data_IF_135510976487
#
_entry.id   IF_135510976487
#
_cell.length_a   1.000
_cell.length_b   1.000
_cell.length_c   1.000
_cell.angle_alpha   90.00
_cell.angle_beta   90.00
_cell.angle_gamma   90.00
#
_symmetry.space_group_name_H-M   'P 1'
#
loop_
_entity.id
_entity.type
_entity.pdbx_description
1 polymer ?
#
# COMPACT_ATOMS: atom_id res chain seq x y z
N UNK A 1 -0.08 5.81 14.22
CA UNK A 1 0.58 4.57 13.55
C UNK A 1 -0.78 3.40 14.40
N UNK A 2 -1.50 2.77 13.35
CA UNK A 2 -2.35 1.64 13.53
C UNK A 2 -1.73 0.27 13.57
N UNK A 3 -1.71 -0.35 15.06
CA UNK A 3 -1.20 -1.03 15.80
C UNK A 3 -1.88 -2.28 15.33
N UNK A 4 -3.16 -2.45 14.69
CA UNK A 4 -3.77 -3.42 14.37
C UNK A 4 -3.87 -3.59 13.38
N UNK A 5 -4.05 -2.53 12.09
CA UNK A 5 -3.30 -2.97 10.99
C UNK A 5 -2.15 -3.59 10.31
N UNK A 6 -0.96 -2.93 11.23
CA UNK A 6 0.25 -3.89 11.01
C UNK A 6 0.49 -5.17 11.45
N UNK A 7 -0.41 -5.47 12.66
CA UNK A 7 -0.43 -6.92 13.37
C UNK A 7 -0.89 -7.40 11.97
N UNK A 8 -2.14 -7.30 11.22
CA UNK A 8 -2.65 -8.11 10.83
C UNK A 8 -1.67 -8.13 9.11
N UNK A 9 -1.12 -7.17 8.61
CA UNK A 9 -0.12 -7.54 7.51
C UNK A 9 0.69 -8.83 7.76
N UNK A 10 1.64 -8.64 9.32
CA UNK A 10 2.66 -9.25 9.45
C UNK A 10 1.69 -10.43 9.64
N UNK A 11 0.90 -10.73 10.26
CA UNK A 11 0.18 -12.01 10.06
C UNK A 11 -0.57 -12.70 8.95
N UNK A 12 -0.58 -12.15 7.93
CA UNK A 12 -0.60 -12.60 6.98
C UNK A 12 0.32 -12.39 6.16
N UNK A 13 1.60 -12.22 6.19
CA UNK A 13 3.02 -12.03 5.45
C UNK A 13 3.50 -13.58 6.09
N UNK A 14 3.34 -13.46 7.42
CA UNK A 14 3.80 -14.65 7.94
C UNK A 14 3.00 -16.67 7.28
N UNK A 15 1.91 -15.83 7.16
CA UNK A 15 0.95 -17.70 6.77
C UNK A 15 1.36 -17.47 4.85
N UNK A 16 1.72 -16.42 4.37
CA UNK A 16 2.47 -16.80 3.08
C UNK A 16 3.49 -17.59 2.83
N UNK A 17 3.43 -18.77 2.16
CA UNK A 17 4.79 -19.89 1.85
C UNK A 17 5.83 -19.31 1.28
N UNK A 18 5.51 -18.16 0.66
CA UNK A 18 6.50 -18.00 -0.20
C UNK A 18 8.00 -17.16 0.66
N UNK A 19 7.44 -15.99 1.33
CA UNK A 19 8.42 -15.35 2.56
C UNK A 19 9.49 -16.74 3.23
N UNK A 20 9.04 -18.00 3.45
CA UNK A 20 9.74 -19.29 3.82
C UNK A 20 11.06 -20.09 2.92
N UNK A 21 10.04 -19.76 1.45
CA UNK A 21 10.87 -20.39 0.79
C UNK A 21 11.76 -19.45 -0.20
N UNK A 22 11.71 -18.13 0.26
CA UNK A 22 12.71 -17.51 -0.43
C UNK A 22 14.04 -17.16 1.20
N UNK A 23 13.08 -17.30 2.08
CA UNK A 23 14.47 -17.43 2.97
C UNK A 23 14.98 -18.88 3.14
N UNK A 24 14.46 -19.92 2.80
CA UNK A 24 15.53 -20.86 2.66
C UNK A 24 16.04 -21.06 1.51
N UNK A 25 16.43 -20.65 0.49
CA UNK A 25 16.88 -20.26 -0.83
C UNK A 25 17.84 -19.29 -0.29
N UNK A 26 17.74 -17.84 0.19
CA UNK A 26 19.02 -16.91 0.66
C UNK A 26 19.49 -17.70 1.40
N UNK A 27 19.21 -18.02 2.86
CA UNK A 27 19.57 -18.29 4.33
C UNK A 27 20.62 -19.57 3.80
N UNK A 28 20.43 -20.50 2.75
CA UNK A 28 21.24 -21.63 2.17
C UNK A 28 22.32 -21.06 1.03
N UNK A 29 22.41 -19.86 0.43
CA UNK A 29 23.25 -18.76 -0.22
C UNK A 29 23.95 -18.45 0.70
N UNK A 30 23.58 -17.55 1.95
CA UNK A 30 24.48 -17.19 2.60
C UNK A 30 25.33 -17.94 3.50
N UNK A 31 24.78 -19.37 4.09
CA UNK A 31 25.40 -20.48 4.45
C UNK A 31 26.83 -21.07 3.64
N UNK A 32 26.38 -21.35 2.70
CA UNK A 32 27.20 -21.35 1.75
C UNK A 32 28.22 -20.49 1.47
N UNK A 33 28.25 -19.33 1.10
CA UNK A 33 28.90 -18.41 0.76
C UNK A 33 30.09 -18.08 2.15
N UNK A 34 28.97 -18.27 3.44
CA UNK A 34 29.91 -17.45 4.33
C UNK A 34 31.07 -18.55 5.18
N UNK A 35 30.34 -20.09 5.00
CA UNK A 35 30.91 -21.29 6.09
C UNK A 35 31.89 -21.99 5.14
N UNK A 36 31.47 -22.12 3.92
CA UNK A 36 32.39 -23.32 2.64
C UNK A 36 32.96 -21.66 1.90
N UNK A 37 32.53 -21.08 1.00
CA UNK A 37 33.41 -20.58 -0.61
C UNK A 37 34.37 -19.09 0.18
N UNK A 38 33.81 -18.58 0.85
CA UNK A 38 34.93 -17.70 1.88
C UNK A 38 36.29 -18.52 2.83
N UNK A 39 35.80 -19.14 3.43
CA UNK A 39 36.69 -20.34 3.62
C UNK A 39 38.04 -20.62 3.16
N UNK A 40 37.35 -21.29 2.08
CA UNK A 40 38.12 -21.97 0.93
C UNK A 40 38.95 -20.79 0.17
N UNK A 41 37.80 -19.73 -0.26
CA UNK A 41 39.17 -18.77 -0.68
C UNK A 41 40.06 -17.78 0.20
N UNK A 42 39.91 -17.92 1.31
CA UNK A 42 40.72 -17.43 2.68
C UNK A 42 41.72 -18.21 2.56
N UNK A 43 42.18 -19.70 2.07
CA UNK A 43 42.82 -20.47 2.00
C UNK A 43 43.42 -21.45 3.29
N UNK A 44 42.34 -21.66 4.15
CA UNK A 44 42.41 -21.79 5.77
C UNK A 44 42.38 -23.08 5.85
N UNK A 45 41.97 -23.78 4.63
CA UNK A 45 42.16 -25.41 4.60
C UNK A 45 40.64 -26.00 4.53
N UNK A 46 40.33 -27.43 4.46
CA UNK A 46 38.88 -27.54 4.46
C UNK A 46 38.04 -26.93 5.11
N UNK A 47 36.93 -26.03 4.32
CA UNK A 47 35.84 -25.51 4.75
C UNK A 47 35.10 -26.79 5.80
N UNK A 48 34.84 -27.79 5.33
CA UNK A 48 34.25 -28.96 6.79
C UNK A 48 34.67 -29.41 7.54
N UNK A 49 35.99 -29.71 7.26
CA UNK A 49 36.83 -29.65 8.90
C UNK A 49 36.81 -28.36 9.73
N UNK A 50 37.26 -27.27 9.13
CA UNK A 50 36.97 -26.17 10.14
C UNK A 50 35.20 -25.95 10.95
N UNK A 51 34.25 -26.21 9.94
CA UNK A 51 33.07 -26.38 10.08
C UNK A 51 32.72 -27.35 11.61
N UNK A 52 33.60 -28.53 10.91
CA UNK A 52 33.46 -29.43 12.30
C UNK A 52 34.15 -29.13 13.53
N UNK A 53 35.57 -28.79 13.26
CA UNK A 53 35.88 -28.07 14.20
C UNK A 53 35.20 -26.72 15.10
N UNK A 54 34.53 -26.00 14.63
CA UNK A 54 33.67 -25.18 15.15
C UNK A 54 32.71 -25.17 15.84
N UNK A 55 31.67 -26.28 15.61
CA UNK A 55 31.05 -27.50 15.97
C UNK A 55 31.56 -28.01 17.02
N UNK A 56 32.73 -28.56 16.78
CA UNK A 56 33.11 -29.00 18.27
C UNK A 56 33.36 -28.09 19.54
N UNK A 57 34.65 -27.13 18.88
CA UNK A 57 34.65 -25.91 20.05
C UNK A 57 33.36 -25.20 20.36
N UNK A 58 32.57 -24.83 19.78
CA UNK A 58 31.61 -23.80 20.02
C UNK A 58 30.62 -24.24 19.20
N UNK A 59 29.78 -24.78 19.93
CA UNK A 59 28.25 -25.73 18.84
C UNK A 59 27.36 -24.49 18.91
N UNK A 60 27.13 -23.97 20.08
CA UNK A 60 26.12 -22.90 20.74
C UNK A 60 26.02 -21.82 19.29
N UNK A 61 27.79 -21.18 18.92
CA UNK A 61 27.44 -20.26 18.26
C UNK A 61 27.52 -20.90 16.55
N UNK A 62 27.83 -21.90 16.36
CA UNK A 62 27.86 -22.20 15.12
C UNK A 62 26.44 -22.57 14.65
N UNK A 63 25.40 -23.24 15.57
CA UNK A 63 23.92 -22.91 15.51
C UNK A 63 23.51 -21.96 15.09
N UNK A 64 23.70 -20.75 16.01
CA UNK A 64 23.18 -19.49 15.71
C UNK A 64 23.72 -18.96 14.74
N UNK A 65 24.44 -18.73 14.09
CA UNK A 65 25.12 -18.11 12.96
C UNK A 65 24.28 -18.88 12.03
N UNK A 66 23.89 -20.16 11.85
CA UNK A 66 23.09 -20.65 10.36
C UNK A 66 21.87 -20.56 10.90
N UNK A 67 21.11 -20.65 12.49
CA UNK A 67 19.96 -20.25 12.14
C UNK A 67 19.81 -18.43 11.79
N UNK A 68 20.74 -17.31 12.24
CA UNK A 68 20.80 -15.93 11.82
C UNK A 68 20.65 -15.41 10.62
N UNK A 69 21.25 -16.71 9.64
CA UNK A 69 21.48 -16.80 8.27
C UNK A 69 20.20 -17.15 6.83
N UNK A 70 18.92 -18.02 8.19
CA UNK A 70 17.42 -18.43 7.78
C UNK A 70 16.53 -17.06 8.68
N UNK A 71 16.74 -16.54 9.72
CA UNK A 71 16.17 -15.48 10.23
C UNK A 71 16.23 -14.59 9.78
N UNK A 72 17.18 -14.42 9.20
CA UNK A 72 17.51 -12.46 8.87
C UNK A 72 16.24 -12.77 7.62
N UNK A 73 16.66 -13.04 6.37
CA UNK A 73 15.84 -13.05 4.94
C UNK A 73 14.56 -13.00 5.32
N UNK A 74 13.75 -13.69 6.50
CA UNK A 74 12.55 -13.84 6.82
C UNK A 74 11.89 -12.35 7.68
N UNK A 75 12.64 -11.87 8.52
CA UNK A 75 12.58 -10.25 9.47
C UNK A 75 12.58 -9.17 7.96
N UNK A 76 13.86 -9.47 7.65
CA UNK A 76 13.75 -8.46 5.99
C UNK A 76 12.54 -8.57 5.21
N UNK A 77 11.78 -9.59 4.74
CA UNK A 77 10.91 -10.19 3.74
C UNK A 77 9.67 -9.65 4.50
N UNK A 78 9.28 -9.69 5.44
CA UNK A 78 8.41 -9.36 6.18
C UNK A 78 8.29 -7.97 6.55
N UNK A 79 9.62 -7.15 7.03
CA UNK A 79 9.33 -5.84 7.23
C UNK A 79 9.15 -5.07 5.52
N UNK A 80 10.12 -5.50 4.48
CA UNK A 80 9.84 -4.91 3.64
C UNK A 80 8.91 -4.73 2.86
N UNK A 81 7.91 -6.09 2.93
CA UNK A 81 6.34 -6.44 2.27
C UNK A 81 5.67 -5.17 3.12
N UNK A 82 5.46 -5.04 4.75
CA UNK A 82 4.78 -4.75 5.72
C UNK A 82 4.94 -2.82 5.28
N UNK A 83 6.63 -2.67 4.89
CA UNK A 83 6.54 -1.29 5.19
C UNK A 83 6.45 -0.88 3.50
N UNK A 84 6.28 -1.74 2.46
CA UNK A 84 5.90 -1.39 1.01
C UNK A 84 4.26 -1.09 1.05
N UNK A 85 3.96 -2.53 1.90
CA UNK A 85 1.75 -1.52 1.86
C UNK A 85 1.98 -1.28 3.06
N UNK A 86 1.98 -0.79 3.74
CA UNK A 86 1.91 0.62 5.02
C UNK A 86 1.96 2.03 4.10
N UNK A 87 3.09 2.30 3.07
CA UNK A 87 3.99 3.25 2.45
C UNK A 87 2.34 3.38 1.46
N UNK A 88 2.47 2.12 0.60
CA UNK A 88 1.39 2.15 -0.55
C UNK A 88 -0.26 2.76 0.17
N UNK A 89 -0.42 2.10 1.18
CA UNK A 89 -1.99 2.28 1.35
C UNK A 89 -1.39 3.81 2.08
N UNK A 90 -0.65 4.18 2.88
CA UNK A 90 -0.85 5.66 3.54
C UNK A 90 -0.66 6.58 2.33
N UNK A 91 -0.29 6.44 0.99
CA UNK A 91 -0.43 6.82 -0.15
C UNK A 91 -1.27 7.04 -0.99
N UNK A 92 -2.26 5.81 -0.71
CA UNK A 92 -3.33 5.74 -1.14
C UNK A 92 -4.60 6.34 -0.53
N UNK A 93 -4.16 6.29 1.15
CA UNK A 93 -5.00 7.12 1.76
C UNK A 93 -4.68 8.32 2.48
N UNK A 94 -4.02 9.08 1.34
CA UNK A 94 -3.02 10.57 2.10
C UNK A 94 -2.50 11.26 0.99
N UNK A 95 -2.32 10.72 -0.01
CA UNK A 95 -1.60 11.23 -1.70
C UNK A 95 -3.23 10.63 -2.65
N UNK A 96 -3.47 12.24 -3.09
CA UNK A 96 -3.52 12.87 -2.51
C UNK A 96 -5.43 13.30 -2.67
N UNK A 97 -5.72 14.09 -1.70
CA UNK A 97 -6.36 14.76 -2.16
C UNK A 97 -6.03 16.37 -2.78
N UNK A 98 -5.94 16.79 -4.06
CA UNK A 98 -5.68 17.31 -4.48
C UNK A 98 -5.39 18.38 -4.25
N UNK A 99 -5.39 19.42 -3.14
CA UNK A 99 -5.44 20.99 -3.33
C UNK A 99 -5.29 22.00 -4.08
N UNK A 100 -4.80 21.45 -5.06
CA UNK A 100 -3.87 22.23 -6.26
C UNK A 100 -4.44 21.52 -7.61
N UNK A 101 -5.54 20.96 -7.69
CA UNK A 101 -5.91 20.14 -8.86
C UNK A 101 -6.90 21.38 -9.38
N UNK A 102 -6.90 21.82 -10.59
CA UNK A 102 -7.69 23.37 -11.34
C UNK A 102 -9.31 22.67 -11.49
N UNK A 103 -9.32 21.33 -11.28
CA UNK A 103 -11.14 20.74 -11.60
C UNK A 103 -11.28 20.28 -10.30
N UNK A 104 -12.56 20.01 -9.65
CA UNK A 104 -13.24 19.75 -8.98
C UNK A 104 -12.50 18.71 -7.98
N UNK A 105 -12.58 18.42 -6.65
CA UNK A 105 -12.21 17.01 -6.13
C UNK A 105 -12.95 17.29 -4.92
N UNK A 106 -13.88 16.39 -4.46
CA UNK A 106 -14.46 16.46 -3.19
C UNK A 106 -14.36 15.11 -2.02
N UNK A 107 -14.44 15.17 -1.49
CA UNK A 107 -14.64 13.39 -0.15
C UNK A 107 -16.64 13.42 0.55
N UNK A 108 -16.81 12.33 0.01
CA UNK A 108 -18.28 12.67 0.59
C UNK A 108 -18.43 10.69 1.15
N UNK A 109 -19.34 11.06 2.44
CA UNK A 109 -19.49 9.43 3.00
C UNK A 109 -20.47 9.11 2.08
N UNK A 110 -20.57 7.85 2.70
CA UNK A 110 -21.95 7.15 1.63
C UNK A 110 -23.65 7.70 1.69
N UNK A 111 -23.54 8.20 2.53
CA UNK A 111 -25.15 8.90 2.65
C UNK A 111 -25.05 10.35 1.71
N UNK A 112 -23.81 10.41 0.96
CA UNK A 112 -23.82 11.38 -0.16
C UNK A 112 -23.68 13.08 0.54
N UNK A 113 -23.19 12.74 1.87
CA UNK A 113 -22.66 14.15 2.57
C UNK A 113 -21.51 14.24 2.52
N UNK A 114 -21.06 15.87 2.22
CA UNK A 114 -19.65 16.01 2.11
C UNK A 114 -18.92 16.31 2.98
N UNK A 115 -18.10 15.83 2.98
CA UNK A 115 -16.92 15.79 4.63
C UNK A 115 -15.69 16.46 4.10
N UNK A 116 -15.05 16.51 3.08
CA UNK A 116 -14.12 17.48 2.80
C UNK A 116 -13.93 17.67 0.75
N UNK A 117 -13.24 19.20 1.25
CA UNK A 117 -13.76 19.73 -0.41
C UNK A 117 -11.87 20.56 -0.34
N UNK A 118 -11.63 20.11 -1.74
CA UNK A 118 -10.39 20.90 -2.21
C UNK A 118 -10.65 22.68 -2.35
N UNK A 119 -9.62 23.21 -1.94
CA UNK A 119 -9.71 24.50 -1.87
C UNK A 119 -10.45 25.62 -3.04
N UNK A 120 -9.98 24.71 -4.18
CA UNK A 120 -10.72 25.40 -5.65
C UNK A 120 -12.16 24.96 -5.88
N UNK A 121 -12.64 23.73 -5.33
CA UNK A 121 -13.68 23.07 -4.86
C UNK A 121 -14.72 23.94 -4.17
N UNK A 122 -14.26 24.43 -2.93
CA UNK A 122 -14.96 25.12 -2.02
C UNK A 122 -15.24 26.40 -2.68
N UNK A 123 -14.99 27.05 -3.14
CA UNK A 123 -14.68 28.42 -4.32
C UNK A 123 -16.32 28.21 -5.01
N UNK A 124 -16.07 26.97 -5.66
CA UNK A 124 -17.05 26.87 -6.73
C UNK A 124 -18.55 25.61 -5.99
N UNK A 125 -18.50 25.42 -4.80
CA UNK A 125 -19.21 24.63 -4.28
C UNK A 125 -19.96 25.98 -3.18
N UNK A 126 -19.46 26.58 -2.69
CA UNK A 126 -19.68 28.09 -2.21
C UNK A 126 -20.75 29.20 -3.19
N UNK A 127 -20.21 29.56 -4.35
CA UNK A 127 -21.01 30.20 -5.53
C UNK A 127 -21.99 29.49 -6.14
N UNK A 128 -21.96 28.05 -6.28
CA UNK A 128 -23.18 27.22 -6.61
C UNK A 128 -23.96 27.13 -5.39
N UNK A 129 -24.14 26.98 -4.55
CA UNK A 129 -24.47 26.80 -2.91
C UNK A 129 -24.73 25.00 -3.11
N UNK A 130 -23.48 24.46 -3.36
CA UNK A 130 -23.71 22.89 -3.52
C UNK A 130 -23.73 22.18 -2.25
N UNK A 131 -24.40 21.42 -1.59
CA UNK A 131 -24.30 21.12 -0.12
C UNK A 131 -24.23 19.64 -0.11
N UNK A 132 -24.69 18.56 -1.35
CA UNK A 132 -24.71 17.42 -1.64
C UNK A 132 -23.99 16.86 -2.74
N UNK A 133 -23.47 15.75 -2.95
CA UNK A 133 -22.86 15.31 -3.75
C UNK A 133 -23.97 14.93 -5.00
N UNK A 134 -25.30 14.77 -4.78
CA UNK A 134 -26.28 13.87 -5.76
C UNK A 134 -26.50 15.29 -6.34
N UNK A 135 -26.26 16.36 -5.81
CA UNK A 135 -26.95 17.96 -6.76
C UNK A 135 -25.65 18.54 -7.87
N UNK A 136 -24.49 17.44 -7.84
CA UNK A 136 -23.54 18.08 -9.04
C UNK A 136 -23.73 16.29 -9.63
N UNK A 137 -24.05 14.86 -8.95
CA UNK A 137 -23.55 13.91 -9.65
C UNK A 137 -24.81 13.25 -10.67
N UNK A 138 -25.69 13.77 -9.34
CA UNK A 138 -26.90 13.10 -10.23
C UNK A 138 -27.73 11.67 -9.07
N UNK A 139 -28.87 11.13 -9.49
CA UNK A 139 -28.95 10.04 -8.82
C UNK A 139 -28.30 9.24 -9.15
N UNK A 140 -28.25 9.14 -10.26
CA UNK A 140 -27.77 7.57 -11.47
C UNK A 140 -26.30 7.67 -11.22
N UNK A 141 -25.66 8.20 -11.72
CA UNK A 141 -24.08 8.30 -11.20
C UNK A 141 -23.79 7.97 -9.72
N UNK A 142 -24.65 8.79 -8.64
CA UNK A 142 -24.31 8.61 -7.28
C UNK A 142 -24.85 7.17 -7.13
N UNK A 143 -25.82 6.52 -7.47
CA UNK A 143 -26.08 4.95 -7.22
C UNK A 143 -25.14 4.15 -7.94
N UNK A 144 -24.70 4.43 -8.81
CA UNK A 144 -23.22 3.38 -9.69
C UNK A 144 -21.97 3.55 -8.89
N UNK A 145 -21.87 4.95 -8.19
CA UNK A 145 -20.17 5.32 -7.27
C UNK A 145 -20.67 4.20 -5.83
N UNK A 146 -21.41 4.47 -5.61
CA UNK A 146 -22.10 3.80 -4.38
C UNK A 146 -22.02 2.24 -4.45
N UNK A 147 -22.47 1.47 -5.41
CA UNK A 147 -22.54 -0.18 -6.02
C UNK A 147 -21.18 -0.26 -6.19
N UNK A 148 -20.23 0.38 -6.81
CA UNK A 148 -18.45 0.26 -6.98
C UNK A 148 -18.07 0.02 -5.65
N UNK A 149 -17.48 -1.22 -5.49
CA UNK A 149 -16.66 -1.40 -4.46
C UNK A 149 -15.54 -1.19 -4.10
N UNK A 150 -14.84 -0.63 -5.77
CA UNK A 150 -13.28 -0.03 -6.32
C UNK A 150 -13.11 1.15 -6.90
N UNK A 151 -12.31 1.26 -7.15
CA UNK A 151 -11.82 2.97 -8.04
C UNK A 151 -12.25 2.75 -9.47
N UNK A 152 -13.03 3.75 -9.73
CA UNK A 152 -13.56 3.36 -11.09
C UNK A 152 -14.15 4.73 -11.79
N UNK A 153 -14.43 4.48 -13.01
CA UNK A 153 -15.23 5.81 -13.76
C UNK A 153 -16.75 5.84 -14.02
N UNK A 154 -17.42 6.75 -13.69
CA UNK A 154 -19.28 6.46 -13.68
C UNK A 154 -19.28 7.42 -14.67
N UNK A 155 -19.05 7.32 -15.91
CA UNK A 155 -19.25 8.34 -16.76
C UNK A 155 -19.21 10.05 -17.02
N UNK A 156 -19.89 10.30 -17.29
CA UNK A 156 -19.85 12.02 -17.78
C UNK A 156 -21.05 12.75 -17.24
N UNK A 157 -20.93 13.96 -16.13
CA UNK A 157 -22.42 14.74 -15.71
C UNK A 157 -22.06 15.93 -16.46
N UNK A 158 -23.70 16.50 -16.57
CA UNK A 158 -23.56 18.00 -16.93
C UNK A 158 -24.39 18.53 -16.17
N UNK A 159 -23.17 19.03 -15.05
CA UNK A 159 -23.51 20.19 -13.97
C UNK A 159 -24.03 22.16 -14.77
N UNK A 160 -25.38 21.88 -14.81
CA UNK A 160 -26.31 22.81 -15.07
C UNK A 160 -25.84 24.02 -14.98
N UNK A 161 -25.72 24.23 -13.64
CA UNK A 161 -25.36 25.37 -13.13
C UNK A 161 -24.39 26.43 -13.37
N UNK A 162 -22.90 25.49 -13.90
CA UNK A 162 -21.95 26.01 -14.43
C UNK A 162 -22.06 25.95 -16.05
N UNK A 163 -22.67 24.78 -16.35
CA UNK A 163 -23.32 25.02 -18.00
C UNK A 163 -21.77 23.88 -18.36
N UNK A 164 -21.15 23.20 -17.89
CA UNK A 164 -20.26 22.30 -17.64
C UNK A 164 -20.21 20.88 -18.20
N UNK A 165 -19.73 20.28 -18.49
CA UNK A 165 -19.21 18.87 -18.67
C UNK A 165 -18.37 18.13 -17.79
N UNK A 166 -18.27 16.93 -17.09
CA UNK A 166 -17.50 16.58 -16.56
C UNK A 166 -17.22 15.47 -16.33
N UNK A 167 -16.45 14.45 -16.90
CA UNK A 167 -15.81 13.06 -16.08
C UNK A 167 -16.24 12.92 -15.12
N UNK A 168 -16.65 11.76 -14.36
CA UNK A 168 -16.50 11.18 -13.04
C UNK A 168 -15.27 10.24 -12.62
N UNK A 169 -14.77 10.24 -11.79
CA UNK A 169 -13.79 9.43 -11.34
C UNK A 169 -13.88 9.17 -9.59
N UNK A 170 -14.02 7.72 -9.00
CA UNK A 170 -14.34 8.24 -8.09
C UNK A 170 -13.48 6.66 -7.25
N UNK A 171 -12.87 6.79 -6.01
CA UNK A 171 -12.27 5.74 -5.36
C UNK A 171 -12.50 5.30 -3.79
N UNK A 172 -12.87 4.65 -3.51
CA UNK A 172 -13.31 4.37 -1.99
C UNK A 172 -12.04 4.44 -1.04
N UNK A 173 -12.22 5.04 0.01
CA UNK A 173 -10.97 5.44 1.12
C UNK A 173 -11.18 4.48 2.07
N UNK A 174 -10.29 4.27 2.72
CA UNK A 174 -10.55 3.12 4.39
C UNK A 174 -12.04 3.54 5.39
N UNK A 175 -12.07 4.08 5.27
CA UNK A 175 -13.18 5.35 6.63
C UNK A 175 -14.55 5.61 5.74
N UNK A 176 -14.58 4.24 4.98
CA UNK A 176 -16.12 4.02 4.25
C UNK A 176 -16.79 5.56 3.72
N UNK A 177 -15.63 6.32 3.31
CA UNK A 177 -15.95 7.61 2.41
C UNK A 177 -15.57 7.20 0.85
N UNK A 178 -15.50 7.85 0.15
CA UNK A 178 -15.32 8.01 -1.43
C UNK A 178 -14.82 9.80 -1.88
N UNK A 179 -13.81 9.52 -2.20
CA UNK A 179 -13.35 10.38 -2.88
C UNK A 179 -13.47 10.74 -4.51
N UNK A 180 -13.75 11.89 -4.66
CA UNK A 180 -15.21 12.04 -6.14
C UNK A 180 -13.41 13.29 -6.87
N UNK A 181 -13.52 12.85 -8.16
CA UNK A 181 -12.67 13.75 -9.35
C UNK A 181 -13.58 14.06 -10.10
N UNK A 182 -13.53 15.21 -10.78
CA UNK A 182 -14.50 15.38 -11.74
C UNK A 182 -13.05 16.19 -12.80
N UNK A 183 -13.50 15.78 -14.11
CA UNK A 183 -12.41 16.53 -14.51
C UNK A 183 -12.98 16.88 -15.81
N UNK A 184 -12.78 18.33 -15.94
CA UNK A 184 -13.57 19.47 -16.65
C UNK A 184 -13.18 18.98 -18.67
N UNK A 185 -14.61 18.63 -18.90
CA UNK A 185 -14.34 18.23 -20.42
C UNK A 185 -14.21 19.50 -21.36
N UNK A 186 -13.49 19.33 -22.41
CA UNK A 186 -13.69 21.01 -23.31
C UNK A 186 -14.76 20.85 -24.16
N UNK A 187 -15.05 22.24 -24.18
CA UNK A 187 -16.64 22.76 -24.61
C UNK A 187 -16.59 22.47 -26.31
#
# INVERSE_FOLDING_TARGET
>A
MDFRLIRRLVVEKIKDRSTYVVAAVVGTLINVYGQLLVQWLRGLGNPFELLGVEFSERPSLAILSIFLAFAFPVCVGIYSSVATRYKTRRFESVADFPDRKPDPVFRVARDGKIVELGAATQQMFDQYQVDSAQKILGEKIWAEIVATEGPGNSGTVFFKAEGASYIVSHAPTNDDQINVYLTRLPA
#
